data_IF_731364433054
#
_entry.id   IF_731364433054
#
_cell.length_a   1.000
_cell.length_b   1.000
_cell.length_c   1.000
_cell.angle_alpha   90.00
_cell.angle_beta   90.00
_cell.angle_gamma   90.00
#
_symmetry.space_group_name_H-M   'P 1'
#
loop_
_entity.id
_entity.type
_entity.pdbx_description
1 polymer ?
#
# COMPACT_ATOMS: atom_id res chain seq x y z
N UNK A 1 10.66 -2.90 -12.21
CA UNK A 1 9.76 -2.43 -12.01
C UNK A 1 9.30 -1.66 -10.79
N UNK A 2 10.51 -1.14 -9.74
CA UNK A 2 10.48 -0.35 -8.26
C UNK A 2 9.48 0.97 -8.52
N UNK A 3 10.23 1.66 -9.29
CA UNK A 3 9.49 2.96 -9.48
C UNK A 3 8.42 3.23 -9.93
N UNK A 4 7.90 2.94 -10.75
CA UNK A 4 6.80 2.40 -11.15
C UNK A 4 5.74 1.62 -10.73
N UNK A 5 5.62 0.95 -10.05
CA UNK A 5 5.34 0.50 -8.85
C UNK A 5 4.70 1.51 -7.92
N UNK A 6 5.78 2.21 -7.09
CA UNK A 6 5.68 3.42 -6.03
C UNK A 6 4.68 4.68 -6.87
N UNK A 7 5.04 4.70 -8.15
CA UNK A 7 4.24 5.78 -8.86
C UNK A 7 2.62 5.52 -8.54
N UNK A 8 2.24 4.69 -9.33
CA UNK A 8 1.19 3.99 -9.24
C UNK A 8 0.43 3.87 -7.79
N UNK A 9 0.91 3.07 -6.88
CA UNK A 9 0.50 3.47 -5.86
C UNK A 9 0.64 4.61 -5.40
N UNK A 10 0.93 5.78 -5.18
CA UNK A 10 0.62 7.00 -5.11
C UNK A 10 -0.85 7.59 -5.42
N UNK A 11 -0.34 7.58 -7.08
CA UNK A 11 -1.69 7.38 -7.64
C UNK A 11 -2.88 7.17 -7.41
N UNK A 12 -3.21 6.06 -6.86
CA UNK A 12 -4.47 5.26 -6.18
C UNK A 12 -4.63 5.90 -4.73
N UNK A 13 -3.06 5.86 -3.92
CA UNK A 13 -3.42 6.77 -2.90
C UNK A 13 -4.26 8.24 -2.94
N UNK A 14 -3.74 8.99 -3.41
CA UNK A 14 -4.06 10.08 -3.88
C UNK A 14 -5.52 10.66 -3.97
N UNK A 15 -6.11 9.25 -4.95
CA UNK A 15 -7.30 9.27 -6.08
C UNK A 15 -8.65 8.69 -5.21
N UNK A 16 -7.88 7.58 -4.41
CA UNK A 16 -8.84 6.63 -3.02
C UNK A 16 -8.80 6.45 -1.92
N UNK A 17 -7.64 7.03 -1.53
CA UNK A 17 -7.02 6.73 -0.03
C UNK A 17 -6.66 8.27 0.47
N UNK A 18 -7.38 9.24 -0.08
CA UNK A 18 -7.38 10.75 1.06
C UNK A 18 -8.96 10.70 1.55
N UNK A 19 -8.67 9.76 2.68
CA UNK A 19 -9.66 9.85 3.69
C UNK A 19 -9.56 10.55 4.81
N UNK A 20 -10.30 11.31 5.69
CA UNK A 20 -10.77 11.83 6.88
C UNK A 20 -9.51 11.52 7.88
N UNK A 21 -8.70 12.07 8.14
CA UNK A 21 -8.17 12.24 9.17
C UNK A 21 -6.35 11.24 8.66
N UNK A 22 -6.00 11.84 7.26
CA UNK A 22 -5.23 11.21 6.55
C UNK A 22 -4.36 9.99 7.29
N UNK A 23 -5.41 8.73 7.23
CA UNK A 23 -4.68 7.39 8.35
C UNK A 23 -3.31 6.91 6.90
N UNK A 24 -3.70 7.33 5.64
CA UNK A 24 -2.39 6.89 4.78
C UNK A 24 -2.05 7.51 3.63
N UNK A 25 -0.86 8.12 3.94
CA UNK A 25 -0.20 8.83 3.00
C UNK A 25 0.59 8.12 1.64
N UNK A 26 1.44 9.29 0.99
CA UNK A 26 2.63 9.12 0.14
C UNK A 26 3.60 7.98 1.11
N UNK A 27 4.13 8.67 2.08
CA UNK A 27 5.29 7.88 2.62
C UNK A 27 4.98 6.66 3.22
N UNK A 28 3.84 5.99 3.65
CA UNK A 28 3.68 4.93 3.74
C UNK A 28 3.84 3.71 2.50
N UNK A 29 3.41 3.99 0.86
CA UNK A 29 3.85 3.52 0.12
C UNK A 29 4.95 3.43 0.13
N UNK A 30 5.69 4.64 0.80
CA UNK A 30 7.34 4.76 0.39
C UNK A 30 7.70 3.26 0.94
N UNK A 31 7.48 3.47 2.19
CA UNK A 31 7.82 2.65 3.52
C UNK A 31 7.82 1.03 2.63
N UNK A 32 6.36 0.97 2.43
CA UNK A 32 5.78 -0.41 2.08
C UNK A 32 6.69 -1.40 0.88
N UNK A 33 6.98 -0.22 -0.03
CA UNK A 33 7.75 -1.04 -1.19
C UNK A 33 8.98 -1.08 -0.94
N UNK A 34 9.68 -0.69 0.05
CA UNK A 34 11.08 -1.32 0.68
C UNK A 34 11.08 -2.48 1.41
N UNK A 35 9.93 -2.89 2.13
CA UNK A 35 9.52 -4.22 2.91
C UNK A 35 9.22 -4.76 1.63
N UNK A 36 8.47 -4.16 0.51
CA UNK A 36 8.04 -5.83 -0.30
C UNK A 36 9.81 -6.07 -1.17
N UNK A 37 10.58 -4.95 -1.29
CA UNK A 37 11.96 -5.18 -1.71
C UNK A 37 12.85 -6.25 -1.06
N UNK A 38 12.25 -6.12 0.48
CA UNK A 38 13.18 -7.14 1.32
C UNK A 38 12.09 -8.47 0.70
N UNK A 39 11.20 -8.46 1.17
CA UNK A 39 10.79 -9.77 0.47
C UNK A 39 11.00 -10.50 -0.52
N UNK A 40 11.35 -9.64 -1.28
CA UNK A 40 11.49 -9.98 -2.89
C UNK A 40 12.19 -9.83 -3.92
N UNK A 41 13.53 -10.57 -2.91
CA UNK A 41 15.26 -9.62 -3.41
C UNK A 41 15.93 -9.57 -4.88
N UNK A 42 15.12 -10.45 -5.60
CA UNK A 42 15.87 -10.65 -7.15
C UNK A 42 15.35 -9.67 -7.80
N UNK A 43 15.96 -9.11 -8.71
CA UNK A 43 15.60 -8.29 -9.98
C UNK A 43 14.54 -8.80 -10.66
N UNK A 44 14.94 -10.39 -10.90
CA UNK A 44 13.43 -10.81 -11.38
C UNK A 44 11.90 -10.85 -11.54
N UNK A 45 11.87 -10.58 -9.64
CA UNK A 45 10.69 -10.65 -9.31
C UNK A 45 10.48 -9.11 -9.32
N UNK A 46 10.83 -8.13 -9.66
CA UNK A 46 10.44 -7.07 -9.93
C UNK A 46 10.36 -6.26 -11.47
N UNK A 47 10.43 -7.41 -12.55
CA UNK A 47 10.15 -7.72 -13.95
C UNK A 47 8.82 -6.64 -14.17
N UNK A 48 8.39 -5.93 -15.51
CA UNK A 48 7.55 -5.37 -15.81
C UNK A 48 6.15 -6.55 -14.95
N UNK A 49 6.27 -8.14 -15.71
CA UNK A 49 5.76 -9.04 -15.54
C UNK A 49 5.15 -8.92 -13.73
N UNK A 50 6.15 -8.61 -13.21
CA UNK A 50 5.60 -8.82 -11.75
C UNK A 50 4.96 -7.53 -11.07
N UNK A 51 4.52 -6.49 -11.70
CA UNK A 51 3.91 -5.30 -11.44
C UNK A 51 2.84 -5.17 -11.01
N UNK A 52 1.76 -6.24 -11.49
CA UNK A 52 0.33 -6.45 -11.12
C UNK A 52 0.37 -7.11 -9.13
N UNK A 53 1.25 -7.92 -9.10
CA UNK A 53 1.65 -8.98 -8.42
C UNK A 53 2.49 -8.00 -7.02
N UNK A 54 3.32 -6.67 -7.05
CA UNK A 54 4.21 -5.78 -6.19
C UNK A 54 3.09 -5.26 -6.05
N UNK A 55 1.69 -4.77 -6.55
CA UNK A 55 1.07 -3.29 -5.97
C UNK A 55 0.11 -4.34 -5.12
N UNK A 56 -0.36 -5.39 -5.64
CA UNK A 56 -1.41 -6.65 -4.36
C UNK A 56 -0.70 -7.05 -3.18
N UNK A 57 0.67 -6.96 -3.28
CA UNK A 57 1.62 -7.23 -2.26
C UNK A 57 1.78 -6.46 -1.49
N UNK A 58 1.56 -4.99 -1.61
CA UNK A 58 2.20 -3.99 -1.45
C UNK A 58 0.89 -3.36 -0.53
N UNK A 59 -0.51 -3.68 -1.15
CA UNK A 59 -1.68 -3.09 -0.92
C UNK A 59 -2.33 -4.29 0.90
N UNK A 60 -1.55 -5.50 -0.06
CA UNK A 60 -2.58 -7.15 1.04
C UNK A 60 -1.24 -6.32 2.80
N UNK A 61 -0.43 -6.03 2.40
CA UNK A 61 0.68 -5.60 3.40
C UNK A 61 0.33 -4.62 4.18
N UNK A 62 -0.37 -3.20 3.45
CA UNK A 62 -0.84 -2.21 3.81
C UNK A 62 -2.10 -2.40 4.88
N UNK A 63 -3.22 -2.96 4.51
CA UNK A 63 -4.51 -3.74 4.60
C UNK A 63 -3.95 -4.42 6.27
N UNK A 64 -3.21 -5.41 6.19
CA UNK A 64 -2.72 -6.28 7.52
C UNK A 64 -1.96 -4.89 8.48
N UNK A 65 -1.06 -4.18 7.96
CA UNK A 65 -0.74 -3.05 8.89
C UNK A 65 -1.77 -2.10 9.73
N UNK A 66 -2.59 -1.62 9.23
CA UNK A 66 -4.04 -0.79 9.22
C UNK A 66 -4.80 -1.23 10.38
N UNK A 67 -4.94 -2.98 10.29
CA UNK A 67 -5.67 -4.23 10.97
C UNK A 67 -4.96 -4.40 12.26
N UNK A 68 -3.64 -4.38 12.17
CA UNK A 68 -2.40 -4.15 13.40
C UNK A 68 -2.62 -3.27 13.89
N UNK A 69 -2.72 -2.23 13.33
CA UNK A 69 -2.65 -0.46 13.75
C UNK A 69 -1.51 -0.19 13.75
N UNK A 70 -0.38 -1.24 12.80
CA UNK A 70 1.15 -0.66 13.09
C UNK A 70 1.93 -0.84 11.73
N UNK A 71 2.67 0.41 11.57
CA UNK A 71 3.64 0.42 10.16
C UNK A 71 4.56 0.82 10.58
N UNK A 72 5.74 -0.06 10.97
CA UNK A 72 7.23 0.70 11.09
C UNK A 72 7.98 0.92 10.27
N UNK A 73 8.63 2.44 10.43
CA UNK A 73 9.36 2.95 9.41
C UNK A 73 10.64 2.43 9.40
N UNK A 74 11.17 2.18 7.79
CA UNK A 74 11.61 1.39 7.51
C UNK A 74 12.83 1.34 7.97
N UNK A 75 13.94 2.08 8.34
CA UNK A 75 14.75 2.34 8.69
C UNK A 75 15.23 2.52 10.37
N UNK A 76 13.84 2.76 10.74
CA UNK A 76 13.70 3.00 11.94
C UNK A 76 12.87 2.12 12.84
N UNK A 77 12.59 0.91 13.38
CA UNK A 77 11.58 0.05 13.68
C UNK A 77 10.95 0.67 14.35
N UNK A 78 11.55 1.00 15.57
CA UNK A 78 10.81 1.64 16.51
C UNK A 78 9.78 2.97 16.51
N UNK A 79 10.05 3.17 15.39
CA UNK A 79 9.11 4.26 14.96
C UNK A 79 8.10 3.74 14.20
N UNK A 80 7.33 3.85 14.71
CA UNK A 80 5.47 3.75 13.98
C UNK A 80 4.93 4.80 13.56
N UNK A 81 4.79 4.63 11.86
CA UNK A 81 4.06 5.83 11.06
C UNK A 81 2.40 6.09 11.44
N UNK A 82 2.07 5.19 11.81
CA UNK A 82 0.41 5.18 12.52
C UNK A 82 -0.01 5.83 14.17
N UNK A 83 1.57 5.87 14.35
CA UNK A 83 1.16 6.91 15.93
C UNK A 83 0.66 8.44 15.41
N UNK A 84 -0.51 8.08 16.84
CA UNK A 84 -1.47 8.89 16.82
C UNK A 84 -2.59 9.61 15.42
N UNK A 85 -2.90 8.49 15.16
CA UNK A 85 -3.96 8.11 14.23
C UNK A 85 -4.97 7.52 14.76
N UNK A 86 -6.25 7.74 14.88
CA UNK A 86 -7.23 7.09 15.51
C UNK A 86 -7.87 5.75 15.00
N UNK A 87 -8.13 4.84 15.55
CA UNK A 87 -8.04 3.30 15.49
C UNK A 87 -9.57 3.27 14.14
N UNK A 88 -10.25 4.23 14.84
CA UNK A 88 -11.54 4.52 13.85
C UNK A 88 -11.04 4.77 12.32
N UNK A 89 -10.58 5.79 12.17
CA UNK A 89 -9.94 6.15 11.07
C UNK A 89 -8.98 5.12 10.23
N UNK A 90 -8.12 4.32 11.09
CA UNK A 90 -7.25 2.89 10.63
C UNK A 90 -7.76 2.13 10.13
N UNK A 91 -9.72 2.03 10.66
CA UNK A 91 -10.30 0.56 10.48
C UNK A 91 -10.87 1.04 8.93
N UNK A 92 -11.51 1.97 9.01
CA UNK A 92 -11.78 2.81 7.52
C UNK A 92 -11.02 2.86 6.47
N UNK A 93 -10.11 3.08 6.74
CA UNK A 93 -9.09 2.97 5.49
C UNK A 93 -8.35 1.51 5.24
N UNK A 94 -8.76 0.41 6.00
CA UNK A 94 -8.56 -0.89 5.96
C UNK A 94 -9.51 -1.26 5.26
N UNK A 95 -10.43 -0.95 5.69
CA UNK A 95 -11.77 -1.41 4.34
C UNK A 95 -11.74 -1.16 2.84
N UNK A 96 -11.45 0.73 3.07
CA UNK A 96 -11.31 1.27 1.42
C UNK A 96 -10.00 0.97 0.50
N UNK A 97 -8.92 0.33 1.71
CA UNK A 97 -8.21 -0.41 0.82
C UNK A 97 -8.04 -1.27 0.17
N UNK A 98 -9.19 -2.40 1.29
CA UNK A 98 -9.61 -3.94 1.09
C UNK A 98 -10.55 -3.87 -0.20
N UNK A 99 -11.30 -2.84 -0.35
CA UNK A 99 -12.18 -2.30 -1.60
C UNK A 99 -11.77 -2.41 -2.89
N UNK A 100 -10.50 -1.55 -2.84
CA UNK A 100 -10.01 -1.14 -4.11
C UNK A 100 -9.24 -2.16 -4.66
N UNK A 101 -8.29 -3.10 -3.37
CA UNK A 101 -7.35 -4.23 -3.88
C UNK A 101 -8.19 -5.31 -4.69
N UNK A 102 -9.55 -5.66 -3.56
CA UNK A 102 -10.88 -6.85 -4.33
C UNK A 102 -11.00 -6.43 -5.77
N UNK A 103 -11.78 -4.88 -6.01
CA UNK A 103 -11.53 -4.51 -7.59
C UNK A 103 -10.40 -5.30 -8.13
N UNK A 104 -9.62 -4.39 -8.11
CA UNK A 104 -8.10 -4.74 -9.08
C UNK A 104 -7.67 -6.34 -9.17
N UNK A 105 -7.61 -7.07 -8.35
CA UNK A 105 -7.92 -8.39 -8.24
C UNK A 105 -8.95 -9.21 -9.05
N UNK A 106 -10.28 -8.80 -8.98
CA UNK A 106 -11.27 -9.22 -9.71
C UNK A 106 -11.79 -8.79 -11.53
N UNK A 107 -11.10 -7.48 -11.46
CA UNK A 107 -11.59 -6.75 -12.82
C UNK A 107 -10.15 -6.53 -13.49
N UNK A 108 -9.89 -7.35 -14.70
CA UNK A 108 -8.54 -6.75 -15.56
C UNK A 108 -8.52 -5.63 -15.94
N UNK A 109 -9.84 -4.81 -16.00
CA UNK A 109 -10.07 -3.03 -16.86
C UNK A 109 -10.47 -2.51 -15.65
N UNK A 110 -10.10 -3.00 -14.57
CA UNK A 110 -10.25 -1.50 -13.17
C UNK A 110 -9.50 -0.76 -13.50
N UNK A 111 -8.40 -0.28 -14.16
CA UNK A 111 -7.56 0.78 -14.55
C UNK A 111 -8.13 1.54 -15.66
N UNK A 112 -9.52 1.81 -15.76
CA UNK A 112 -10.03 2.10 -17.35
C UNK A 112 -10.50 2.76 -15.85
N UNK A 113 -10.95 2.51 -14.72
CA UNK A 113 -12.18 3.18 -14.11
C UNK A 113 -11.11 4.09 -12.80
N UNK A 114 -10.47 3.90 -12.31
CA UNK A 114 -9.10 3.82 -11.55
C UNK A 114 -8.66 5.19 -11.42
#
# INVERSE_FOLDING_TARGET
>A
CRRRCLSILKTLRDRHLDLPGNPVTGYHMKTLILFECEKHPRESEWDESCLADRINGIFLQLISCLQCRRCPHYFLPNVDLFKGKSPTALENAAKQVWRLTREMLTNSRCFDKL
#
